data_IF_267965916560
#
_entry.id   IF_267965916560
#
_cell.length_a   1.000
_cell.length_b   1.000
_cell.length_c   1.000
_cell.angle_alpha   90.00
_cell.angle_beta   90.00
_cell.angle_gamma   90.00
#
_symmetry.space_group_name_H-M   'P 1'
#
loop_
_entity.id
_entity.type
_entity.pdbx_description
1 polymer ?
#
# COMPACT_ATOMS: atom_id res chain seq x y z
N UNK A 1 -4.01 2.49 -9.03
CA UNK A 1 -4.29 1.52 -8.02
C UNK A 1 -5.76 2.25 -7.23
N UNK A 2 -6.88 1.45 -7.58
CA UNK A 2 -8.25 1.68 -6.98
C UNK A 2 -7.83 1.95 -5.25
N UNK A 3 -8.52 2.62 -4.49
CA UNK A 3 -8.77 2.73 -3.47
C UNK A 3 -9.80 1.17 -2.38
N UNK A 4 -8.91 0.69 -1.79
CA UNK A 4 -9.40 -0.49 -1.26
C UNK A 4 -9.40 -1.65 -2.04
N UNK A 5 -8.41 -1.68 -3.16
CA UNK A 5 -8.48 -3.05 -4.02
C UNK A 5 -7.21 -3.50 -3.29
N UNK A 6 -6.75 -4.77 -3.18
CA UNK A 6 -5.59 -5.13 -3.08
C UNK A 6 -4.13 -5.22 -4.44
N UNK A 7 -3.07 -4.53 -4.60
CA UNK A 7 -2.54 -4.85 -5.42
C UNK A 7 -2.43 -5.91 -6.57
N UNK A 8 -2.29 -7.10 -5.68
CA UNK A 8 -2.19 -8.62 -6.52
C UNK A 8 -3.23 -8.60 -7.34
N UNK A 9 -4.75 -8.34 -6.92
CA UNK A 9 -5.97 -8.21 -7.54
C UNK A 9 -5.80 -7.33 -8.60
N UNK A 10 -5.14 -6.08 -8.57
CA UNK A 10 -5.11 -5.14 -9.21
C UNK A 10 -3.84 -5.35 -10.54
N UNK A 11 -2.79 -6.19 -10.34
CA UNK A 11 -2.22 -6.57 -11.18
C UNK A 11 -2.64 -7.64 -12.11
N UNK A 12 -3.38 -8.49 -11.20
CA UNK A 12 -3.66 -9.71 -11.94
C UNK A 12 -5.10 -9.70 -13.17
N UNK A 13 -5.97 -8.69 -12.65
CA UNK A 13 -6.29 -8.00 -13.51
C UNK A 13 -5.93 -7.32 -15.06
N UNK A 14 -5.36 -6.50 -14.94
CA UNK A 14 -4.07 -6.19 -15.77
C UNK A 14 -3.22 -7.18 -16.63
N UNK A 15 -2.84 -7.83 -16.22
CA UNK A 15 -2.24 -9.37 -16.75
C UNK A 15 -3.47 -9.95 -17.39
N UNK A 16 -4.26 -10.09 -17.48
CA UNK A 16 -6.01 -10.35 -17.63
C UNK A 16 -6.01 -9.50 -18.76
N UNK A 17 -6.03 -8.71 -18.74
CA UNK A 17 -6.48 -7.55 -19.78
C UNK A 17 -5.31 -7.90 -21.16
N UNK A 18 -4.56 -7.18 -20.36
CA UNK A 18 -3.26 -7.75 -21.21
C UNK A 18 -2.99 -9.19 -22.50
N UNK A 19 -3.29 -10.06 -21.80
CA UNK A 19 -2.95 -10.96 -22.53
C UNK A 19 -4.57 -11.57 -23.78
N UNK A 20 -5.27 -10.48 -23.73
CA UNK A 20 -6.19 -10.29 -24.23
C UNK A 20 -6.13 -9.24 -25.83
N UNK A 21 -4.49 -8.46 -25.43
CA UNK A 21 -4.62 -7.18 -26.46
C UNK A 21 -3.23 -7.96 -27.55
N UNK A 22 -2.79 -8.95 -27.84
CA UNK A 22 -1.73 -9.57 -27.86
C UNK A 22 -0.22 -8.79 -28.21
N UNK A 23 -0.28 -8.16 -27.13
CA UNK A 23 0.71 -7.50 -27.10
C UNK A 23 2.55 -8.16 -26.85
N UNK A 24 3.07 -8.12 -28.38
CA UNK A 24 4.13 -8.28 -28.52
C UNK A 24 5.28 -8.10 -26.82
N UNK A 25 4.99 -7.05 -26.27
CA UNK A 25 5.64 -6.52 -25.30
C UNK A 25 4.95 -6.52 -24.10
N UNK A 26 4.29 -7.96 -23.59
CA UNK A 26 3.19 -7.63 -22.78
C UNK A 26 3.96 -6.85 -21.53
N UNK A 27 4.60 -7.87 -21.25
CA UNK A 27 5.38 -6.71 -19.42
C UNK A 27 5.68 -5.95 -19.43
N UNK A 28 6.07 -5.26 -20.99
CA UNK A 28 6.56 -3.71 -20.56
C UNK A 28 5.09 -2.91 -20.75
N UNK A 29 4.38 -3.62 -21.40
CA UNK A 29 2.93 -2.56 -21.25
C UNK A 29 1.88 -2.73 -19.81
N UNK A 30 1.95 -4.01 -19.52
CA UNK A 30 1.62 -4.19 -17.77
C UNK A 30 2.31 -3.32 -17.00
N UNK A 31 3.82 -3.28 -17.18
CA UNK A 31 4.53 -2.49 -16.01
C UNK A 31 4.25 -0.89 -16.57
N UNK A 32 4.79 0.01 -17.62
CA UNK A 32 4.14 1.04 -17.70
C UNK A 32 3.20 1.34 -16.94
N UNK A 33 1.88 0.30 -17.35
CA UNK A 33 0.16 0.83 -16.95
C UNK A 33 0.31 1.00 -15.12
N UNK A 34 0.68 -0.32 -14.78
CA UNK A 34 1.36 -0.22 -13.33
C UNK A 34 1.84 1.34 -12.68
N UNK A 35 2.83 1.92 -13.08
CA UNK A 35 3.43 2.84 -13.12
C UNK A 35 2.73 4.30 -13.21
N UNK A 36 2.07 4.03 -13.90
CA UNK A 36 1.10 5.65 -14.72
C UNK A 36 0.07 5.54 -13.51
N UNK A 37 -0.73 4.49 -13.17
CA UNK A 37 -1.75 3.87 -12.66
C UNK A 37 -1.44 4.21 -10.92
N UNK A 38 -0.20 4.25 -10.11
CA UNK A 38 0.16 4.62 -8.90
C UNK A 38 -0.40 6.34 -8.58
N UNK A 39 -1.13 6.08 -7.25
CA UNK A 39 -1.45 7.83 -6.77
C UNK A 39 -0.35 7.97 -5.70
N UNK A 40 0.31 6.96 -5.45
CA UNK A 40 1.37 7.87 -4.08
C UNK A 40 2.18 7.70 -4.78
N UNK A 41 2.60 8.79 -4.28
CA UNK A 41 3.51 9.96 -4.88
C UNK A 41 5.05 9.06 -4.54
N UNK A 42 5.36 8.78 -3.48
CA UNK A 42 6.54 8.96 -2.97
C UNK A 42 6.50 7.19 -3.48
N UNK A 43 6.02 6.11 -3.89
CA UNK A 43 6.07 4.75 -4.44
C UNK A 43 6.27 5.39 -6.21
N UNK A 44 5.68 5.89 -6.53
CA UNK A 44 5.71 6.51 -8.42
C UNK A 44 7.13 6.83 -8.18
N UNK A 45 7.79 8.18 -7.24
CA UNK A 45 8.90 9.02 -7.39
C UNK A 45 10.15 8.04 -7.43
N UNK A 46 10.32 6.73 -6.83
CA UNK A 46 10.98 5.36 -6.25
C UNK A 46 11.44 4.97 -8.02
N UNK A 47 9.97 4.38 -8.07
CA UNK A 47 9.80 3.54 -9.75
C UNK A 47 10.13 4.63 -10.82
N UNK A 48 9.72 5.62 -10.74
CA UNK A 48 10.91 6.21 -12.07
C UNK A 48 12.08 6.37 -12.12
N UNK A 49 12.68 6.31 -10.93
CA UNK A 49 14.08 6.49 -11.14
C UNK A 49 15.15 5.18 -11.15
N UNK A 50 14.33 4.12 -11.32
CA UNK A 50 14.94 2.69 -11.44
C UNK A 50 14.87 2.59 -13.25
N UNK A 51 16.35 2.49 -13.46
CA UNK A 51 16.63 2.27 -15.40
C UNK A 51 15.92 0.96 -15.17
N UNK A 52 15.00 1.02 -16.29
CA UNK A 52 14.47 -0.12 -16.97
C UNK A 52 13.63 -1.51 -16.18
N UNK A 53 13.16 -1.32 -14.60
CA UNK A 53 13.13 -2.19 -14.30
C UNK A 53 12.16 -2.89 -15.01
N UNK A 54 12.55 -4.30 -14.64
CA UNK A 54 11.48 -5.90 -15.00
C UNK A 54 9.61 -5.57 -13.92
N UNK A 55 8.85 -6.22 -15.07
CA UNK A 55 7.82 -6.36 -14.60
C UNK A 55 7.84 -6.91 -12.90
N UNK A 56 8.70 -7.85 -12.79
CA UNK A 56 9.27 -8.37 -11.31
C UNK A 56 9.35 -7.76 -10.30
N UNK A 57 10.66 -6.64 -10.80
CA UNK A 57 10.84 -5.58 -9.90
C UNK A 57 9.91 -4.88 -9.18
N UNK A 58 9.00 -4.14 -10.42
CA UNK A 58 7.96 -3.64 -10.68
C UNK A 58 6.52 -4.21 -9.24
N UNK A 59 6.10 -5.08 -9.01
CA UNK A 59 5.36 -5.91 -8.71
C UNK A 59 5.96 -6.38 -7.20
N UNK A 60 7.22 -6.18 -6.81
CA UNK A 60 7.86 -6.45 -5.89
C UNK A 60 7.55 -5.07 -4.82
N UNK A 61 7.75 -4.07 -5.41
CA UNK A 61 7.95 -2.43 -4.70
C UNK A 61 6.67 -2.53 -4.53
N UNK A 62 5.70 -2.41 -5.53
CA UNK A 62 4.23 -1.78 -4.80
C UNK A 62 3.80 -2.78 -3.85
N UNK A 63 4.02 -4.36 -3.51
CA UNK A 63 3.74 -5.34 -3.10
C UNK A 63 4.43 -4.94 -1.21
N UNK A 64 5.90 -4.46 -1.42
CA UNK A 64 6.37 -4.40 -0.48
C UNK A 64 5.86 -3.19 0.38
N UNK A 65 5.41 -1.92 -0.53
CA UNK A 65 4.89 -0.73 -0.15
C UNK A 65 3.54 -0.98 0.39
N UNK A 66 2.56 -1.72 -0.22
CA UNK A 66 0.87 -1.95 0.34
C UNK A 66 1.46 -2.84 1.83
N UNK A 67 2.31 -3.80 2.23
CA UNK A 67 2.73 -4.02 3.47
C UNK A 67 2.86 -2.79 4.05
N UNK A 68 3.79 -2.31 3.61
CA UNK A 68 4.66 -1.51 4.90
C UNK A 68 3.71 -0.46 5.03
N UNK A 69 2.45 0.34 4.30
CA UNK A 69 1.19 1.04 4.73
C UNK A 69 0.41 0.35 5.22
N UNK A 70 0.27 -0.73 5.32
CA UNK A 70 -0.35 -1.64 6.60
C UNK A 70 -0.12 -1.64 7.84
N UNK A 71 1.58 -1.88 8.07
CA UNK A 71 2.35 -2.38 8.94
C UNK A 71 2.80 -0.76 9.96
N UNK A 72 3.13 0.48 9.34
CA UNK A 72 2.72 1.53 9.63
C UNK A 72 0.96 2.03 10.34
N UNK A 73 0.30 1.75 9.32
CA UNK A 73 -1.18 1.94 10.05
C UNK A 73 -1.76 1.31 11.25
N UNK A 74 -1.25 0.00 11.37
CA UNK A 74 -1.04 -0.84 13.07
C UNK A 74 -0.07 -0.48 14.13
N UNK A 75 1.22 0.04 13.42
CA UNK A 75 1.62 0.90 15.20
C UNK A 75 1.30 2.47 15.37
N UNK A 76 0.74 3.08 14.34
CA UNK A 76 0.80 4.53 14.49
C UNK A 76 -1.19 4.28 15.79
N UNK A 77 -2.04 3.03 15.33
CA UNK A 77 -3.00 2.79 16.00
C UNK A 77 -2.55 2.14 17.33
N UNK A 78 -1.18 1.44 17.41
CA UNK A 78 -0.97 0.95 19.11
C UNK A 78 -0.63 2.25 19.62
N UNK A 79 0.16 3.20 19.20
CA UNK A 79 0.62 3.95 20.26
C UNK A 79 -0.06 5.15 20.61
N UNK A 80 -1.61 4.98 20.41
CA UNK A 80 -2.92 6.34 20.77
C UNK A 80 -3.84 5.64 22.23
N UNK A 81 -3.48 4.17 22.72
CA UNK A 81 -3.97 4.23 24.09
C UNK A 81 -3.17 4.15 25.44
N UNK A 82 -2.96 5.68 25.91
CA UNK A 82 -2.54 5.65 27.38
C UNK A 82 -2.38 6.98 27.64
N UNK A 83 -3.68 7.93 27.92
CA UNK A 83 -3.05 9.24 28.70
C UNK A 83 -5.24 9.61 28.27
N UNK A 84 -5.62 9.52 29.60
CA UNK A 84 -5.68 9.45 31.16
C UNK A 84 -7.01 9.65 31.79
N UNK A 85 -7.68 9.40 32.80
CA UNK A 85 -7.91 9.83 33.52
C UNK A 85 -8.49 8.92 35.26
N UNK A 86 -7.54 9.14 36.13
CA UNK A 86 -7.29 8.28 36.97
C UNK A 86 -7.26 9.12 38.03
N UNK A 87 -8.64 9.97 38.80
CA UNK A 87 -9.29 10.72 39.84
C UNK A 87 -10.47 10.34 40.06
N UNK A 88 -11.82 10.13 41.04
CA UNK A 88 -11.12 10.04 42.41
C UNK A 88 -11.87 9.01 43.16
N UNK A 89 -10.76 8.38 44.19
CA UNK A 89 -12.07 8.19 45.13
C UNK A 89 -12.73 8.63 46.43
N UNK A 90 -13.63 9.05 46.05
CA UNK A 90 -14.50 9.68 47.27
C UNK A 90 -14.63 8.76 48.69
N UNK A 91 -14.28 8.82 49.79
CA UNK A 91 -14.07 7.78 50.56
C UNK A 91 -14.72 8.56 51.78
N UNK A 92 -16.15 9.04 52.27
CA UNK A 92 -16.37 9.69 53.13
C UNK A 92 -16.63 9.30 54.73
N UNK A 93 -16.00 10.35 55.31
CA UNK A 93 -16.14 9.62 56.74
C UNK A 93 -17.55 9.89 57.57
N UNK A 94 -17.15 8.69 58.49
CA UNK A 94 -18.90 8.53 59.26
C UNK A 94 -18.91 9.50 60.09
N UNK A 95 -19.79 9.81 60.65
CA UNK A 95 -20.51 11.05 61.66
C UNK A 95 -22.20 10.63 61.93
#
# INVERSE_FOLDING_TARGET
MEEGRPFEDFCTHLQYLARQCDFAEMDNMVRDKIVFSIKEKPLKKRLLREDNPSLHKVKDLCLAFEVTQIEIKKMNKAGTTTSGNDQSRSVAPLQ
#
